data_IF_166258586619
#
_entry.id   IF_166258586619
#
_cell.length_a   1.000
_cell.length_b   1.000
_cell.length_c   1.000
_cell.angle_alpha   90.00
_cell.angle_beta   90.00
_cell.angle_gamma   90.00
#
_symmetry.space_group_name_H-M   'P 1'
#
loop_
_entity.id
_entity.type
_entity.pdbx_description
1 polymer ?
#
# COMPACT_ATOMS: atom_id res chain seq x y z
N UNK A 1 -5.63 1.67 26.22
CA UNK A 1 -4.56 0.68 26.53
C UNK A 1 -3.16 0.93 27.49
N UNK A 2 -2.88 2.69 27.31
CA UNK A 2 -1.76 3.22 28.23
C UNK A 2 -0.78 3.05 27.41
N UNK A 3 -1.13 3.06 25.93
CA UNK A 3 0.37 3.19 25.44
C UNK A 3 1.18 5.19 25.47
N UNK A 4 2.52 4.64 25.36
CA UNK A 4 3.28 5.91 25.52
C UNK A 4 2.79 7.02 23.89
N UNK A 5 2.63 6.16 22.90
CA UNK A 5 2.74 6.45 21.55
C UNK A 5 2.58 5.88 20.63
N UNK A 6 2.48 5.84 19.36
CA UNK A 6 2.05 5.14 18.31
C UNK A 6 3.61 5.23 17.23
N UNK A 7 3.94 4.59 17.30
CA UNK A 7 5.17 4.19 15.69
C UNK A 7 4.58 3.73 15.06
N UNK A 8 4.04 4.11 13.63
CA UNK A 8 3.69 3.81 12.54
C UNK A 8 3.03 4.81 11.58
N UNK A 9 2.59 4.69 10.59
CA UNK A 9 2.00 5.07 9.50
C UNK A 9 0.57 5.69 9.96
N UNK A 10 0.13 6.70 9.40
CA UNK A 10 -0.91 7.27 8.87
C UNK A 10 -1.90 6.92 7.47
N UNK A 11 -2.66 5.78 7.48
CA UNK A 11 -3.11 5.53 6.91
C UNK A 11 -3.83 6.07 5.53
N UNK A 12 -4.52 7.60 5.71
CA UNK A 12 -5.02 8.27 5.26
C UNK A 12 -3.93 9.35 4.58
N UNK A 13 -2.81 9.50 5.46
CA UNK A 13 -2.08 10.27 4.40
C UNK A 13 -0.64 9.32 3.54
N UNK A 14 -1.01 8.37 3.94
CA UNK A 14 -0.46 7.31 2.78
C UNK A 14 -1.32 6.90 1.49
N UNK A 15 -2.62 7.09 1.74
CA UNK A 15 -3.75 6.92 0.74
C UNK A 15 -3.76 8.09 0.06
N UNK A 16 -3.71 9.61 1.08
CA UNK A 16 -3.34 10.67 0.12
C UNK A 16 -2.14 10.52 -0.97
N UNK A 17 -1.23 10.48 -0.52
CA UNK A 17 -0.14 10.26 -1.42
C UNK A 17 -0.17 9.09 -2.40
N UNK A 18 -0.58 8.43 -2.55
CA UNK A 18 -1.34 7.16 -3.57
C UNK A 18 -2.42 7.88 -4.89
N UNK A 19 -3.35 8.22 -4.16
CA UNK A 19 -3.80 9.48 -5.02
C UNK A 19 -3.45 10.80 -5.51
N UNK A 20 -2.43 10.79 -4.86
CA UNK A 20 -1.60 11.85 -6.14
C UNK A 20 -0.41 11.64 -7.06
N UNK A 21 -0.41 10.37 -6.56
CA UNK A 21 0.43 9.55 -7.72
C UNK A 21 -0.15 9.41 -9.45
N UNK A 22 -1.37 8.29 -8.58
CA UNK A 22 -2.31 7.93 -9.93
C UNK A 22 -2.85 9.42 -10.44
N UNK A 23 -2.90 10.55 -10.19
CA UNK A 23 -3.00 12.23 -11.34
C UNK A 23 -2.02 12.38 -11.56
N UNK A 24 -0.39 12.02 -11.16
CA UNK A 24 0.36 11.95 -11.66
C UNK A 24 0.68 11.08 -12.90
N UNK A 25 0.27 9.91 -13.09
CA UNK A 25 0.18 9.31 -13.79
C UNK A 25 -0.93 9.41 -14.87
N UNK A 26 -1.96 10.02 -14.87
CA UNK A 26 -3.25 10.65 -15.56
C UNK A 26 -3.99 9.15 -15.46
N UNK A 27 -3.95 8.97 -14.49
CA UNK A 27 -5.07 7.81 -14.65
C UNK A 27 -6.59 8.55 -14.12
N UNK A 28 -7.88 7.65 -14.34
CA UNK A 28 -9.22 8.48 -14.70
C UNK A 28 -9.97 8.36 -14.00
N UNK A 29 -9.98 6.56 -13.27
CA UNK A 29 -10.54 6.00 -12.49
C UNK A 29 -10.35 4.59 -12.53
N UNK A 30 -9.91 4.49 -10.62
CA UNK A 30 -9.40 3.34 -10.29
C UNK A 30 -10.03 2.96 -9.47
N UNK A 31 -9.96 1.71 -9.48
CA UNK A 31 -10.57 0.16 -8.50
C UNK A 31 -9.59 0.10 -7.10
N UNK A 32 -10.28 0.68 -6.20
CA UNK A 32 -9.37 0.02 -5.01
C UNK A 32 -9.76 -0.89 -4.47
N UNK A 33 -9.49 -2.21 -4.37
CA UNK A 33 -9.27 -3.19 -4.12
C UNK A 33 -8.88 -3.78 -2.23
N UNK A 34 -9.76 -4.50 -1.49
CA UNK A 34 -9.62 -5.08 -0.22
C UNK A 34 -9.68 -5.75 -0.76
N UNK A 35 -8.59 -6.49 0.77
CA UNK A 35 -8.78 -8.32 0.74
C UNK A 35 -9.35 -8.48 2.43
N UNK A 36 -9.96 -7.77 3.45
CA UNK A 36 -10.15 -7.71 4.45
C UNK A 36 -11.49 -6.76 5.04
N UNK A 37 -12.57 -7.64 4.55
CA UNK A 37 -13.61 -6.47 5.71
C UNK A 37 -13.96 -5.99 6.62
N UNK A 38 -14.06 -5.14 7.00
CA UNK A 38 -13.92 -4.51 8.42
C UNK A 38 -12.33 -3.87 8.70
N UNK A 39 -11.71 -4.33 8.13
CA UNK A 39 -10.05 -3.51 8.48
C UNK A 39 -10.22 -2.11 8.00
N UNK A 40 -10.50 -1.19 9.27
CA UNK A 40 -10.57 -0.06 9.17
C UNK A 40 -9.45 0.52 8.47
N UNK A 41 -8.07 -0.19 8.88
CA UNK A 41 -6.87 0.68 8.18
C UNK A 41 -6.44 0.64 6.62
N UNK A 42 -7.36 -0.50 6.36
CA UNK A 42 -7.41 -0.74 4.29
C UNK A 42 -8.79 0.06 3.82
N UNK A 43 -9.61 0.33 4.74
CA UNK A 43 -10.43 1.42 4.60
C UNK A 43 -9.96 2.42 4.37
N UNK A 44 -8.86 3.10 5.62
CA UNK A 44 -8.51 4.54 5.23
C UNK A 44 -7.28 4.68 4.09
N UNK A 45 -6.62 3.78 4.10
CA UNK A 45 -6.11 3.31 2.65
C UNK A 45 -6.90 4.44 1.51
N UNK A 46 -7.75 3.54 1.18
CA UNK A 46 -8.61 3.70 0.10
C UNK A 46 -9.52 5.18 0.25
N UNK A 47 -10.07 5.44 0.93
CA UNK A 47 -10.42 6.74 1.69
C UNK A 47 -9.52 8.37 1.64
N UNK A 48 -8.41 7.96 1.92
CA UNK A 48 -7.26 8.38 1.66
C UNK A 48 -7.07 8.95 0.12
N UNK A 49 -6.92 7.90 -0.89
CA UNK A 49 -6.97 7.93 -1.80
C UNK A 49 -8.03 8.82 -2.67
N UNK A 50 -8.98 8.08 -2.41
CA UNK A 50 -10.30 9.64 -2.89
C UNK A 50 -10.28 11.03 -2.54
N UNK A 51 -9.58 11.56 -1.52
CA UNK A 51 -9.55 12.47 -0.93
C UNK A 51 -8.75 13.51 -1.81
N UNK A 52 -7.66 12.54 -2.73
CA UNK A 52 -6.95 13.48 -3.45
C UNK A 52 -6.35 13.05 -4.71
N UNK A 53 -7.35 11.85 -5.24
CA UNK A 53 -7.20 11.80 -6.70
C UNK A 53 -8.65 12.55 -7.41
N UNK A 54 -7.85 12.78 -8.39
CA UNK A 54 -8.67 13.79 -9.60
C UNK A 54 -10.30 13.10 -9.90
N UNK A 55 -10.14 11.89 -10.20
CA UNK A 55 -10.84 10.86 -10.76
C UNK A 55 -11.96 10.00 -10.16
N UNK A 56 -12.34 9.30 -10.42
CA UNK A 56 -13.43 8.45 -9.65
C UNK A 56 -12.83 7.12 -8.99
N UNK A 57 -13.07 7.11 -7.75
CA UNK A 57 -12.55 5.76 -7.02
C UNK A 57 -13.58 4.99 -6.63
N UNK A 58 -13.76 3.68 -6.86
CA UNK A 58 -14.40 2.54 -6.51
C UNK A 58 -13.77 1.64 -5.67
N UNK A 59 -14.41 1.63 -4.78
CA UNK A 59 -13.86 0.71 -3.54
C UNK A 59 -14.71 -0.39 -3.24
N UNK A 60 -13.98 -1.70 -3.50
CA UNK A 60 -14.28 -2.80 -3.25
C UNK A 60 -13.95 -4.20 -2.71
N UNK A 61 -14.23 -4.54 -2.01
CA UNK A 61 -13.91 -6.22 -1.30
C UNK A 61 -13.84 -7.00 -2.34
N UNK A 62 -12.29 -7.59 -2.77
CA UNK A 62 -11.92 -8.53 -3.64
C UNK A 62 -12.00 -10.18 -3.56
N UNK A 63 -12.06 -10.42 -1.93
CA UNK A 63 -11.77 -11.50 -1.46
C UNK A 63 -10.42 -11.49 -0.30
N UNK A 64 -9.91 -12.64 0.48
CA UNK A 64 -9.02 -12.65 0.78
C UNK A 64 -7.83 -13.17 0.37
N UNK A 65 -6.72 -12.48 1.00
CA UNK A 65 -5.32 -13.23 0.11
C UNK A 65 -4.49 -14.62 0.70
N UNK A 66 -5.80 -15.29 1.45
CA UNK A 66 -5.37 -17.04 1.57
C UNK A 66 -5.75 -17.43 -0.21
N UNK A 67 -6.83 -16.39 -0.55
CA UNK A 67 -7.36 -17.39 -1.70
C UNK A 67 -7.20 -16.62 -3.01
N UNK A 68 -6.11 -16.27 -3.42
CA UNK A 68 -5.20 -15.86 -4.52
C UNK A 68 -6.31 -15.81 -5.85
N UNK A 69 -6.66 -16.60 -6.48
CA UNK A 69 -7.64 -17.76 -7.27
C UNK A 69 -9.13 -16.82 -7.23
N UNK A 70 -9.83 -16.82 -5.87
CA UNK A 70 -10.88 -16.14 -6.28
C UNK A 70 -10.83 -14.60 -6.05
N UNK A 71 -9.77 -13.89 -5.33
CA UNK A 71 -9.04 -12.56 -5.36
C UNK A 71 -9.02 -12.24 -6.96
N UNK A 72 -8.42 -12.76 -7.53
CA UNK A 72 -7.74 -12.84 -9.54
C UNK A 72 -9.07 -12.59 -9.60
N UNK A 73 -9.76 -14.02 -10.00
CA UNK A 73 -11.55 -14.11 -11.09
C UNK A 73 -12.52 -12.66 -10.25
N UNK A 74 -12.41 -12.55 -8.85
CA UNK A 74 -13.14 -11.02 -8.45
C UNK A 74 -12.66 -9.76 -8.92
N UNK A 75 -11.03 -9.66 -9.35
CA UNK A 75 -10.72 -8.19 -9.92
C UNK A 75 -11.25 -8.38 -11.60
N UNK A 76 -11.10 -9.70 -11.93
CA UNK A 76 -11.35 -9.80 -13.30
C UNK A 76 -12.48 -9.40 -13.69
N UNK A 77 -13.59 -10.14 -12.79
CA UNK A 77 -15.00 -9.76 -12.68
C UNK A 77 -14.71 -8.21 -13.07
N UNK A 78 -14.75 -7.44 -12.12
CA UNK A 78 -14.94 -5.75 -11.53
C UNK A 78 -14.66 -5.58 -12.90
N UNK A 79 -12.88 -5.69 -13.55
CA UNK A 79 -12.37 -5.06 -14.84
C UNK A 79 -12.90 -5.37 -15.89
N UNK A 80 -13.81 -6.18 -16.05
CA UNK A 80 -14.63 -6.78 -17.73
C UNK A 80 -15.85 -5.97 -17.26
N UNK A 81 -16.46 -5.54 -15.92
CA UNK A 81 -17.88 -5.19 -16.08
C UNK A 81 -17.76 -3.65 -15.88
N UNK A 82 -16.59 -2.61 -15.96
CA UNK A 82 -16.24 -1.83 -15.78
C UNK A 82 -14.81 -1.02 -16.73
N UNK A 83 -15.01 -0.90 -18.19
CA UNK A 83 -13.93 -1.07 -18.96
C UNK A 83 -13.30 0.81 -19.18
N UNK A 84 -13.52 1.78 -18.12
CA UNK A 84 -13.87 2.53 -18.15
C UNK A 84 -12.59 2.88 -16.81
N UNK A 85 -12.49 1.82 -16.24
CA UNK A 85 -11.40 1.79 -14.81
C UNK A 85 -9.45 1.58 -15.71
N UNK A 86 -9.06 2.48 -15.43
CA UNK A 86 -7.75 2.70 -15.99
C UNK A 86 -6.23 2.51 -14.79
N UNK A 87 -6.50 2.38 -13.73
CA UNK A 87 -6.29 2.23 -12.77
C UNK A 87 -6.33 1.36 -11.49
N UNK A 88 -5.45 0.29 -10.60
CA UNK A 88 -5.96 -0.27 -9.74
C UNK A 88 -4.72 -0.04 -8.19
N UNK A 89 -5.63 0.15 -7.46
CA UNK A 89 -4.85 0.27 -6.12
C UNK A 89 -4.97 -1.41 -5.32
N UNK A 90 -4.26 -2.10 -4.80
CA UNK A 90 -4.35 -3.24 -4.19
C UNK A 90 -3.61 -2.08 -2.64
N UNK A 91 -4.54 -2.80 -1.50
CA UNK A 91 -4.23 -1.92 -0.31
C UNK A 91 -3.10 -3.28 0.86
N UNK A 92 -2.65 -4.01 -0.17
CA UNK A 92 -1.44 -5.13 0.36
C UNK A 92 -0.61 -6.21 -0.81
N UNK A 93 0.71 -6.32 -0.82
CA UNK A 93 1.15 -6.97 -1.43
C UNK A 93 0.55 -7.75 -2.50
N UNK A 94 -0.35 -8.54 -1.59
CA UNK A 94 -0.95 -10.45 -2.45
C UNK A 94 -2.02 -9.56 -3.66
N UNK A 95 -2.98 -8.92 -2.63
CA UNK A 95 -3.57 -8.23 -3.35
C UNK A 95 -3.38 -7.05 -4.66
N UNK A 96 -2.44 -6.50 -4.94
CA UNK A 96 -1.71 -5.74 -6.27
C UNK A 96 -0.89 -6.98 -7.27
N UNK A 97 -0.75 -7.63 -6.60
CA UNK A 97 0.00 -9.24 -7.40
C UNK A 97 -1.29 -9.56 -8.15
N UNK A 98 -2.00 -10.17 -7.57
CA UNK A 98 -3.47 -10.36 -7.94
C UNK A 98 -4.10 -9.61 -9.40
N UNK A 99 -4.19 -8.20 -8.69
CA UNK A 99 -4.79 -6.68 -9.60
C UNK A 99 -3.80 -6.95 -11.32
N UNK A 100 -2.59 -7.10 -10.97
CA UNK A 100 -1.09 -6.82 -12.01
C UNK A 100 -1.92 -8.14 -12.87
N UNK A 101 -2.04 -9.86 -12.09
CA UNK A 101 -2.84 -10.48 -13.02
C UNK A 101 -3.62 -10.56 -13.88
N UNK A 102 -4.67 -9.72 -13.25
CA UNK A 102 -6.16 -9.98 -13.48
C UNK A 102 -6.01 -8.71 -14.56
N UNK A 103 -4.48 -7.63 -15.03
CA UNK A 103 -4.98 -7.02 -15.95
C UNK A 103 -3.93 -7.31 -16.92
N UNK A 104 -3.28 -8.45 -16.73
CA UNK A 104 -2.29 -9.28 -17.52
C UNK A 104 -3.51 -10.06 -18.54
N UNK A 105 -4.51 -10.89 -17.61
CA UNK A 105 -5.40 -11.87 -18.60
C UNK A 105 -6.39 -11.44 -19.13
N UNK A 106 -6.61 -9.95 -18.56
CA UNK A 106 -8.03 -9.03 -20.02
C UNK A 106 -7.09 -8.64 -20.64
N UNK A 107 -5.61 -8.70 -20.93
CA UNK A 107 -4.75 -7.47 -21.70
C UNK A 107 -4.99 -6.03 -21.82
N UNK A 108 -5.51 -5.49 -20.38
CA UNK A 108 -5.72 -4.09 -20.28
C UNK A 108 -4.24 -3.56 -19.38
N UNK A 109 -4.50 -2.25 -19.83
CA UNK A 109 -3.12 -1.62 -19.58
C UNK A 109 -3.63 -0.85 -18.55
N UNK A 110 -3.11 -0.71 -17.37
CA UNK A 110 -3.52 -0.22 -16.42
C UNK A 110 -2.22 0.37 -15.37
N UNK A 111 -2.71 1.44 -14.84
CA UNK A 111 -1.75 2.23 -13.92
C UNK A 111 -1.98 1.45 -12.60
N UNK A 112 -0.89 0.78 -11.98
CA UNK A 112 -1.31 -0.36 -10.65
C UNK A 112 -0.36 0.51 -9.53
N UNK A 113 -0.95 0.42 -8.64
CA UNK A 113 -0.43 0.91 -7.53
C UNK A 113 -0.78 -0.21 -6.22
N UNK A 114 0.10 0.21 -5.26
CA UNK A 114 0.52 -1.21 -3.86
C UNK A 114 0.51 -0.53 -2.49
N UNK A 115 0.35 -1.28 -2.10
CA UNK A 115 1.14 -1.21 -0.59
C UNK A 115 1.59 -2.17 0.31
N UNK A 116 2.81 -1.98 1.28
CA UNK A 116 3.71 -2.70 1.51
C UNK A 116 4.89 -3.54 0.44
N UNK A 117 5.52 -4.17 1.26
CA UNK A 117 6.67 -4.73 0.14
C UNK A 117 6.91 -6.04 0.61
N UNK A 118 6.79 -6.59 -0.86
CA UNK A 118 7.77 -8.18 -0.49
C UNK A 118 8.75 -7.92 -1.89
N UNK A 119 9.52 -9.05 -1.80
CA UNK A 119 10.60 -9.00 -3.07
C UNK A 119 9.93 -9.25 -4.46
N UNK A 120 8.93 -10.18 -4.71
CA UNK A 120 7.94 -10.06 -5.89
C UNK A 120 7.98 -9.07 -6.34
N UNK A 121 6.56 -8.10 -5.48
CA UNK A 121 6.04 -6.82 -5.73
C UNK A 121 7.31 -5.75 -6.03
N UNK A 122 8.10 -5.84 -5.42
CA UNK A 122 9.18 -4.78 -5.81
C UNK A 122 10.08 -5.34 -6.95
N UNK A 123 10.23 -6.47 -7.73
CA UNK A 123 10.78 -6.99 -8.93
C UNK A 123 10.02 -6.62 -9.98
N UNK A 124 8.28 -6.33 -9.65
CA UNK A 124 7.22 -6.07 -10.70
C UNK A 124 7.48 -4.90 -10.88
N UNK A 125 7.62 -4.00 -9.53
CA UNK A 125 8.05 -2.40 -10.05
C UNK A 125 9.36 -2.10 -11.02
N UNK A 126 10.48 -2.97 -10.40
CA UNK A 126 11.43 -2.91 -11.16
C UNK A 126 11.45 -3.15 -13.23
N UNK A 127 10.50 -3.92 -13.12
CA UNK A 127 10.34 -4.29 -14.40
C UNK A 127 9.03 -3.64 -14.90
N UNK A 128 8.66 -2.22 -14.39
CA UNK A 128 7.87 -1.39 -15.11
C UNK A 128 6.40 -1.97 -15.11
N UNK A 129 5.75 -3.10 -14.64
CA UNK A 129 4.67 -3.89 -14.53
C UNK A 129 3.95 -3.37 -13.26
N UNK A 130 4.38 -2.99 -12.29
CA UNK A 130 3.69 -1.64 -10.74
C UNK A 130 4.14 -0.25 -11.03
N UNK A 131 4.04 0.50 -10.74
CA UNK A 131 4.06 1.98 -10.90
C UNK A 131 4.46 2.65 -9.58
N UNK A 132 4.22 2.28 -8.62
CA UNK A 132 4.49 2.66 -6.95
C UNK A 132 3.75 1.31 -6.26
N UNK A 133 4.57 1.49 -4.96
CA UNK A 133 3.73 1.04 -3.95
C UNK A 133 4.04 1.58 -2.79
N UNK A 134 3.34 1.45 -2.04
CA UNK A 134 3.42 2.41 -0.44
C UNK A 134 4.30 1.70 0.17
N UNK A 135 5.30 2.03 0.89
CA UNK A 135 6.37 1.45 2.01
C UNK A 135 5.79 2.25 3.30
N UNK A 136 5.98 1.96 4.55
CA UNK A 136 5.29 2.16 6.07
C UNK A 136 6.68 1.96 6.94
N UNK A 137 7.51 1.32 6.24
CA UNK A 137 8.80 0.90 7.06
C UNK A 137 8.60 0.19 8.31
N UNK A 138 8.78 -1.15 7.82
CA UNK A 138 8.03 -2.01 8.98
C UNK A 138 9.25 -2.40 9.61
N UNK A 139 10.89 -2.64 9.00
CA UNK A 139 11.79 -2.53 10.12
C UNK A 139 11.82 -1.17 11.50
N UNK A 140 11.43 0.03 10.68
CA UNK A 140 11.23 0.73 11.47
C UNK A 140 10.29 0.97 12.96
N UNK A 141 9.37 0.24 12.63
CA UNK A 141 7.98 0.00 13.20
C UNK A 141 8.21 -0.76 14.32
N UNK A 142 9.09 -2.03 14.24
CA UNK A 142 9.39 -3.26 15.17
C UNK A 142 10.88 -2.32 15.78
N UNK A 143 11.65 -1.81 15.31
CA UNK A 143 12.75 -1.49 15.83
C UNK A 143 12.83 -0.13 16.62
N UNK A 144 12.21 0.95 16.33
CA UNK A 144 12.10 2.37 17.25
C UNK A 144 11.13 2.09 18.60
N UNK A 145 9.97 1.36 18.30
CA UNK A 145 9.40 1.08 19.86
C UNK A 145 10.12 0.35 20.98
N UNK A 146 11.33 -0.10 20.54
CA UNK A 146 12.00 -1.44 21.61
C UNK A 146 12.70 -0.73 22.14
N UNK A 147 13.71 0.33 21.52
CA UNK A 147 14.56 1.67 21.23
C UNK A 147 13.96 2.68 22.29
N UNK A 148 12.60 2.87 22.11
CA UNK A 148 11.83 4.17 22.90
C UNK A 148 11.46 3.62 24.17
N UNK A 149 11.04 2.36 23.82
CA UNK A 149 10.62 1.86 25.34
C UNK A 149 11.67 1.76 26.61
N UNK A 150 13.00 1.31 25.60
CA UNK A 150 14.22 1.29 26.50
C UNK A 150 14.55 2.50 27.52
N UNK A 151 14.48 3.48 26.28
CA UNK A 151 14.94 4.95 27.20
C UNK A 151 14.09 5.37 27.86
N UNK A 152 12.49 4.96 27.84
CA UNK A 152 11.46 5.31 28.65
C UNK A 152 11.98 4.91 30.23
N UNK A 153 12.25 3.10 30.03
CA UNK A 153 12.38 2.79 31.50
C UNK A 153 13.54 2.99 32.19
N UNK A 154 14.91 3.51 31.05
CA UNK A 154 16.23 3.60 32.29
C UNK A 154 16.31 4.56 32.38
N UNK A 155 15.60 6.30 31.42
CA UNK A 155 16.16 7.49 31.56
C UNK A 155 14.93 8.06 31.33
N UNK A 156 13.53 7.69 31.62
CA UNK A 156 12.08 8.25 31.72
C UNK A 156 12.07 9.40 30.42
N UNK A 157 12.59 9.02 29.55
CA UNK A 157 12.88 9.88 28.08
C UNK A 157 11.17 9.24 27.76
N UNK A 158 10.42 10.77 27.03
CA UNK A 158 9.27 10.51 26.03
C UNK A 158 9.64 11.02 25.20
N UNK A 159 8.72 10.58 23.81
CA UNK A 159 8.81 10.88 22.03
C UNK A 159 7.46 11.01 21.78
N UNK A 160 7.53 11.67 20.59
CA UNK A 160 6.08 12.29 20.26
C UNK A 160 5.14 13.31 20.74
N UNK A 161 5.40 13.42 22.04
CA UNK A 161 4.47 14.51 22.22
C UNK A 161 3.35 14.40 22.60
N UNK A 162 2.71 13.45 22.39
CA UNK A 162 1.28 12.34 22.49
C UNK A 162 0.41 12.63 21.00
N UNK A 163 1.86 12.91 20.07
CA UNK A 163 1.21 12.65 18.55
C UNK A 163 2.07 11.44 18.19
N UNK A 164 1.17 10.77 17.15
CA UNK A 164 2.07 9.42 16.77
C UNK A 164 3.56 9.99 16.10
N UNK A 165 4.72 8.72 16.15
CA UNK A 165 5.92 8.68 15.30
C UNK A 165 5.60 8.28 13.77
N UNK A 166 5.33 9.32 12.41
CA UNK A 166 5.28 8.18 11.34
C UNK A 166 6.43 7.66 10.80
N UNK A 167 6.47 6.76 10.70
CA UNK A 167 7.45 6.13 9.75
C UNK A 167 7.33 6.21 7.59
N UNK A 168 5.83 6.46 7.79
CA UNK A 168 5.95 6.87 6.61
C UNK A 168 4.51 7.45 6.12
N UNK A 169 3.95 7.78 4.66
CA UNK A 169 4.72 7.01 3.60
C UNK A 169 5.57 7.54 3.22
N UNK A 170 6.82 6.36 2.78
CA UNK A 170 7.76 6.24 1.84
C UNK A 170 7.27 5.19 0.41
N UNK A 171 7.64 6.03 -0.38
CA UNK A 171 7.26 5.13 -2.05
C UNK A 171 8.23 4.35 -2.85
N UNK A 172 7.82 3.18 -3.14
CA UNK A 172 8.79 2.45 -3.61
C UNK A 172 8.59 2.56 -5.56
N UNK A 173 9.11 3.14 -6.11
CA UNK A 173 8.89 3.39 -7.28
C UNK A 173 9.67 2.67 -8.72
N UNK A 174 10.01 2.58 -10.24
CA UNK A 174 11.46 1.94 -10.56
C UNK A 174 12.48 2.74 -10.22
N UNK A 175 12.09 3.88 -10.15
CA UNK A 175 13.76 4.92 -10.28
C UNK A 175 14.51 4.43 -8.38
N UNK A 176 13.90 3.40 -7.47
CA UNK A 176 14.57 3.22 -6.22
C UNK A 176 15.01 1.85 -5.87
N UNK A 177 13.71 0.86 -6.99
CA UNK A 177 13.63 -0.52 -6.60
C UNK A 177 14.26 -1.30 -6.19
N UNK A 178 15.30 -0.93 -7.44
CA UNK A 178 16.41 -2.12 -7.28
C UNK A 178 17.57 -2.17 -5.73
N UNK A 179 17.61 -0.75 -5.04
CA UNK A 179 17.63 -0.56 -3.80
C UNK A 179 17.47 -1.14 -2.72
N UNK A 180 15.91 -1.03 -2.94
CA UNK A 180 14.56 -1.15 -1.90
C UNK A 180 14.55 -2.76 -1.94
N UNK A 181 14.78 -3.67 -2.88
CA UNK A 181 14.48 -5.17 -3.51
C UNK A 181 16.01 -5.65 -2.43
N UNK A 182 17.30 -4.60 -2.55
CA UNK A 182 18.48 -5.88 -1.76
C UNK A 182 17.95 -5.15 0.11
N UNK A 183 17.90 -4.24 -0.31
CA UNK A 183 17.27 -4.22 1.45
C UNK A 183 16.24 -4.86 2.02
N UNK A 184 14.88 -5.25 1.27
CA UNK A 184 14.05 -6.36 1.82
C UNK A 184 14.47 -7.75 2.20
N UNK A 185 15.27 -8.29 1.34
CA UNK A 185 15.86 -9.40 0.83
C UNK A 185 16.58 -9.75 2.20
N UNK A 186 17.31 -8.79 3.00
CA UNK A 186 18.23 -9.03 4.18
C UNK A 186 17.39 -8.32 5.18
N UNK A 187 15.68 -7.89 5.31
CA UNK A 187 14.62 -7.79 5.94
C UNK A 187 14.96 -6.23 6.82
N UNK A 188 15.49 -5.24 6.21
CA UNK A 188 16.10 -4.23 6.94
C UNK A 188 15.23 -2.96 6.46
N UNK A 189 14.33 -3.47 5.27
CA UNK A 189 13.20 -2.47 4.75
C UNK A 189 11.87 -3.30 4.65
#
# INVERSE_FOLDING_TARGET
IGALTHVGQSEVIAGNGAGQRFNDAGATKILCGQQEQGNVALTERCEGLAETFSGEVVIEFMGLDADTSEQQNTINAALAADTDIDGFMGVGPVITLSGLRAAQDLGRDLTIGGFDLTPELIGEIEAGNIAFTVDQQQYLQGYMPVLLLFLNVTNQNTLGGGLPILTGPGFVTPDNAAEILALSEVGTR
#
